data_IF_755283834868
#
_entry.id   IF_755283834868
#
_cell.length_a   1.000
_cell.length_b   1.000
_cell.length_c   1.000
_cell.angle_alpha   90.00
_cell.angle_beta   90.00
_cell.angle_gamma   90.00
#
_symmetry.space_group_name_H-M   'P 1'
#
loop_
_entity.id
_entity.type
_entity.pdbx_description
1 polymer ?
#
# COMPACT_ATOMS: atom_id res chain seq x y z
N UNK A 1 4.41 -21.24 -4.82
CA UNK A 1 3.51 -20.25 -4.30
C UNK A 1 2.70 -20.49 -2.89
N UNK A 2 2.73 -19.61 -2.00
CA UNK A 2 2.14 -19.45 -0.61
C UNK A 2 0.74 -19.58 -0.38
N UNK A 3 -0.22 -20.70 -0.01
CA UNK A 3 -1.38 -20.21 -0.04
C UNK A 3 -1.40 -19.52 1.71
N UNK A 4 -2.17 -17.97 1.72
CA UNK A 4 -2.59 -17.52 3.10
C UNK A 4 -3.89 -17.55 3.44
N UNK A 5 -3.96 -18.25 4.66
CA UNK A 5 -5.43 -18.14 5.33
C UNK A 5 -5.64 -16.73 6.07
N UNK A 6 -6.78 -15.93 5.40
CA UNK A 6 -7.09 -14.91 5.86
C UNK A 6 -8.66 -14.75 6.01
N UNK A 7 -9.01 -14.50 7.57
CA UNK A 7 -10.64 -14.26 7.95
C UNK A 7 -10.90 -13.05 7.21
N UNK A 8 -12.34 -13.23 7.64
CA UNK A 8 -13.61 -12.09 7.44
C UNK A 8 -13.11 -10.75 8.58
N UNK A 9 -12.39 -11.38 9.36
CA UNK A 9 -12.01 -10.11 10.56
C UNK A 9 -10.56 -9.39 9.85
N UNK A 10 -9.75 -10.04 9.13
CA UNK A 10 -8.70 -9.27 8.35
C UNK A 10 -8.94 -8.42 7.33
N UNK A 11 -10.05 -8.86 6.95
CA UNK A 11 -10.69 -7.91 5.57
C UNK A 11 -11.54 -6.96 6.24
N UNK A 12 -12.68 -6.93 7.12
CA UNK A 12 -13.70 -6.03 7.74
C UNK A 12 -13.06 -5.16 8.51
N UNK A 13 -11.80 -5.72 9.51
CA UNK A 13 -10.38 -4.21 9.95
C UNK A 13 -9.73 -3.72 8.92
N UNK A 14 -9.36 -4.81 8.12
CA UNK A 14 -8.52 -3.50 6.80
C UNK A 14 -9.28 -2.15 5.99
N UNK A 15 -10.60 -3.10 5.67
CA UNK A 15 -12.02 -1.81 5.58
C UNK A 15 -12.25 -0.48 6.41
N UNK A 16 -12.11 -1.09 7.75
CA UNK A 16 -12.79 -0.04 8.75
C UNK A 16 -11.11 0.99 8.64
N UNK A 17 -10.00 0.34 8.78
CA UNK A 17 -8.69 0.97 8.90
C UNK A 17 -8.71 2.21 7.84
N UNK A 18 -8.99 1.91 6.55
CA UNK A 18 -8.83 2.62 5.41
C UNK A 18 -10.01 3.79 5.40
N UNK A 19 -11.24 3.18 5.59
CA UNK A 19 -11.96 4.04 5.98
C UNK A 19 -12.08 5.39 6.96
N UNK A 20 -11.51 4.52 7.69
CA UNK A 20 -10.83 6.14 9.30
C UNK A 20 -10.42 6.80 8.81
N UNK A 21 -9.42 5.78 8.49
CA UNK A 21 -7.58 6.90 7.51
C UNK A 21 -8.25 8.19 6.64
N UNK A 22 -8.87 7.82 6.07
CA UNK A 22 -9.81 8.17 4.92
C UNK A 22 -10.90 9.30 5.09
N UNK A 23 -11.13 9.89 5.90
CA UNK A 23 -12.35 11.20 6.31
C UNK A 23 -12.97 11.34 5.23
N UNK A 24 -12.70 11.49 4.10
CA UNK A 24 -13.76 11.57 2.75
C UNK A 24 -14.70 10.33 2.56
N UNK A 25 -14.19 9.90 2.63
CA UNK A 25 -15.01 8.07 1.97
C UNK A 25 -16.57 8.48 2.75
N UNK A 26 -17.22 8.31 1.94
CA UNK A 26 -18.79 8.78 1.81
C UNK A 26 -19.57 7.35 1.09
N UNK A 27 -20.64 7.21 1.67
CA UNK A 27 -21.46 6.49 0.88
C UNK A 27 -21.88 6.69 -0.48
N UNK A 28 -21.93 6.37 -1.44
CA UNK A 28 -22.24 6.50 -2.88
C UNK A 28 -20.54 7.03 -3.89
N UNK A 29 -19.79 7.24 -2.70
CA UNK A 29 -18.47 7.51 -3.81
C UNK A 29 -18.14 6.36 -4.39
N UNK A 30 -17.55 6.85 -5.63
CA UNK A 30 -17.34 5.81 -6.81
C UNK A 30 -16.11 5.28 -6.71
N UNK A 31 -15.47 4.10 -6.48
CA UNK A 31 -13.91 3.76 -6.67
C UNK A 31 -13.83 2.93 -8.06
N UNK A 32 -12.81 3.42 -8.53
CA UNK A 32 -12.29 3.02 -10.08
C UNK A 32 -11.67 1.45 -9.89
N UNK A 33 -12.17 0.12 -9.81
CA UNK A 33 -11.60 -0.64 -9.22
C UNK A 33 -11.06 -1.84 -10.48
N UNK A 34 -9.94 -0.77 -10.73
CA UNK A 34 -8.71 -1.70 -11.54
C UNK A 34 -7.96 -2.94 -11.40
N UNK A 35 -7.25 -2.86 -10.28
CA UNK A 35 -6.87 -3.79 -9.69
C UNK A 35 -6.80 -5.41 -9.69
N UNK A 36 -6.63 -6.44 -10.31
CA UNK A 36 -6.74 -7.57 -10.50
C UNK A 36 -8.01 -8.18 -9.31
N UNK A 37 -8.72 -9.06 -9.27
CA UNK A 37 -10.01 -8.91 -8.44
C UNK A 37 -9.19 -10.46 -7.65
N UNK A 38 -8.23 -11.25 -8.39
CA UNK A 38 -7.69 -12.06 -7.28
C UNK A 38 -6.17 -11.88 -6.66
N UNK A 39 -6.02 -10.84 -6.58
CA UNK A 39 -4.87 -9.57 -5.85
C UNK A 39 -5.65 -9.01 -4.91
N UNK A 40 -5.10 -9.55 -3.34
CA UNK A 40 -5.25 -8.54 -1.94
C UNK A 40 -5.40 -7.09 -2.38
N UNK A 41 -4.89 -6.66 -3.16
CA UNK A 41 -5.19 -5.03 -3.70
C UNK A 41 -6.08 -4.73 -4.58
N UNK A 42 -6.80 -5.43 -5.47
CA UNK A 42 -7.84 -5.65 -6.13
C UNK A 42 -9.57 -5.90 -5.41
N UNK A 43 -9.01 -7.07 -4.63
CA UNK A 43 -10.49 -7.61 -3.45
C UNK A 43 -10.10 -6.77 -2.41
N UNK A 44 -9.33 -6.56 -1.61
CA UNK A 44 -9.22 -6.17 -0.25
C UNK A 44 -9.89 -4.11 -0.49
N UNK A 45 -9.43 -3.92 -1.62
CA UNK A 45 -9.54 -2.12 -1.39
C UNK A 45 -10.57 -1.90 -2.52
N UNK A 46 -10.10 -2.24 -3.25
CA UNK A 46 -10.65 -1.99 -4.70
C UNK A 46 -12.34 -2.77 -4.78
N UNK A 47 -12.46 -3.85 -4.02
CA UNK A 47 -14.55 -4.06 -4.24
C UNK A 47 -14.67 -4.08 -3.06
N UNK A 48 -14.12 -4.77 -1.59
CA UNK A 48 -14.47 -4.78 -0.45
C UNK A 48 -14.09 -3.81 0.44
N UNK A 49 -13.34 -2.92 0.66
CA UNK A 49 -13.31 -1.90 1.42
C UNK A 49 -14.17 -0.67 0.64
N UNK A 50 -14.92 -0.66 -0.13
CA UNK A 50 -15.85 0.11 -1.30
C UNK A 50 -16.90 -0.60 -0.34
N UNK A 51 -16.91 -1.63 -0.47
CA UNK A 51 -18.78 -2.19 -0.41
C UNK A 51 -19.08 -1.75 1.09
N UNK A 52 -18.22 -1.97 1.70
CA UNK A 52 -18.20 -1.60 3.50
C UNK A 52 -18.66 -0.56 3.50
N UNK A 53 -17.73 0.63 2.64
CA UNK A 53 -18.11 2.09 3.07
C UNK A 53 -19.19 2.50 2.37
N UNK A 54 -19.94 2.04 1.77
CA UNK A 54 -21.21 1.99 0.75
C UNK A 54 -20.89 2.62 -0.83
N UNK A 55 -19.63 2.49 -1.30
CA UNK A 55 -19.49 3.03 -2.48
C UNK A 55 -19.59 2.29 -3.30
N UNK A 56 -20.01 2.67 -4.84
CA UNK A 56 -19.88 2.27 -5.98
C UNK A 56 -18.74 1.69 -6.43
N UNK A 57 -18.38 0.16 -6.65
CA UNK A 57 -17.27 -0.04 -6.93
C UNK A 57 -17.81 0.15 -8.45
N UNK A 58 -16.56 0.60 -9.75
CA UNK A 58 -16.37 0.55 -10.92
C UNK A 58 -15.69 -0.38 -11.49
N UNK A 59 -16.13 -1.62 -11.71
CA UNK A 59 -14.81 -2.97 -12.07
C UNK A 59 -14.74 -2.54 -13.48
N UNK A 60 -13.60 -2.81 -13.69
CA UNK A 60 -11.97 -2.92 -14.51
C UNK A 60 -11.65 -4.48 -15.33
N UNK A 61 -12.49 -4.98 -15.72
CA UNK A 61 -11.81 -6.59 -15.98
C UNK A 61 -10.59 -6.53 -16.44
N UNK A 62 -9.87 -5.37 -17.52
CA UNK A 62 -8.82 -5.60 -17.80
C UNK A 62 -8.30 -4.33 -18.09
N UNK A 63 -7.39 -3.84 -17.92
CA UNK A 63 -6.40 -2.27 -17.91
C UNK A 63 -6.12 -2.59 -19.57
N UNK A 64 -6.71 -1.55 -19.68
CA UNK A 64 -6.46 -0.31 -21.21
C UNK A 64 -6.00 0.88 -20.66
N UNK A 65 -5.29 1.99 -21.18
CA UNK A 65 -5.34 3.16 -20.43
C UNK A 65 -6.27 3.96 -21.30
N UNK A 66 -6.78 3.49 -22.81
CA UNK A 66 -7.92 4.55 -23.07
C UNK A 66 -9.13 4.30 -22.62
N UNK A 67 -9.40 3.15 -22.48
CA UNK A 67 -11.23 2.34 -22.01
C UNK A 67 -10.49 3.11 -20.61
N UNK A 68 -9.87 2.99 -19.49
CA UNK A 68 -9.41 3.66 -18.17
C UNK A 68 -9.22 5.24 -18.50
N UNK A 69 -9.06 5.87 -19.40
CA UNK A 69 -9.25 7.64 -19.42
C UNK A 69 -10.83 7.69 -19.46
N UNK A 70 -11.52 6.80 -20.70
CA UNK A 70 -13.08 7.58 -20.30
C UNK A 70 -13.70 7.52 -19.71
N UNK A 71 -13.36 6.18 -18.59
CA UNK A 71 -13.82 5.74 -17.66
C UNK A 71 -13.73 7.19 -16.75
N UNK A 72 -12.17 7.49 -16.42
CA UNK A 72 -12.30 8.71 -15.65
C UNK A 72 -13.21 9.71 -16.13
N UNK A 73 -13.36 10.16 -17.04
CA UNK A 73 -14.02 11.57 -17.39
C UNK A 73 -15.42 10.91 -17.67
N UNK A 74 -16.09 9.70 -18.04
CA UNK A 74 -17.51 9.49 -17.94
C UNK A 74 -18.31 9.13 -16.47
N UNK A 75 -17.28 8.59 -15.94
CA UNK A 75 -17.74 7.75 -14.44
C UNK A 75 -17.40 9.09 -13.19
N UNK A 76 -16.67 9.58 -13.71
CA UNK A 76 -16.30 10.61 -12.82
C UNK A 76 -15.92 9.63 -11.24
N UNK A 77 -15.15 8.56 -10.84
CA UNK A 77 -14.53 8.57 -9.47
C UNK A 77 -14.07 9.25 -8.86
N UNK A 78 -14.94 8.75 -7.64
CA UNK A 78 -14.12 9.75 -6.31
C UNK A 78 -12.59 9.14 -5.66
N UNK A 79 -12.55 7.67 -6.10
CA UNK A 79 -11.22 7.25 -5.85
C UNK A 79 -10.70 6.40 -6.70
N UNK A 80 -9.52 6.69 -7.14
CA UNK A 80 -8.45 5.37 -7.74
C UNK A 80 -7.35 4.86 -6.96
N UNK A 81 -7.45 3.40 -6.63
CA UNK A 81 -6.22 3.18 -6.63
C UNK A 81 -5.51 2.22 -7.87
N UNK A 82 -4.06 2.38 -7.77
CA UNK A 82 -3.04 1.71 -8.91
C UNK A 82 -2.22 1.70 -8.25
N UNK A 83 -0.96 0.96 -9.05
CA UNK A 83 0.30 0.76 -9.06
C UNK A 83 0.93 2.00 -10.22
N UNK A 84 2.85 2.29 -9.68
CA UNK A 84 3.14 3.31 -10.20
C UNK A 84 3.00 2.75 -11.92
N UNK A 85 2.95 2.15 -12.28
CA UNK A 85 3.50 1.73 -13.73
C UNK A 85 1.41 2.36 -14.56
N UNK A 86 0.57 1.98 -13.99
CA UNK A 86 -0.93 2.85 -14.22
C UNK A 86 -0.76 4.65 -14.14
N UNK A 87 0.14 4.90 -13.20
CA UNK A 87 0.42 6.06 -13.22
C UNK A 87 0.94 7.07 -13.94
N UNK A 88 2.61 6.50 -14.88
CA UNK A 88 2.82 6.81 -15.56
C UNK A 88 2.14 6.59 -17.42
N UNK A 89 0.85 5.56 -17.17
CA UNK A 89 0.10 4.96 -18.28
C UNK A 89 -0.54 5.91 -18.24
N UNK A 90 -1.47 7.00 -17.31
CA UNK A 90 -2.22 7.87 -17.27
C UNK A 90 -1.35 9.25 -17.42
N UNK A 91 -0.15 9.52 -17.44
CA UNK A 91 0.69 10.48 -17.96
C UNK A 91 0.87 11.03 -19.08
N UNK A 92 0.35 9.59 -20.06
CA UNK A 92 0.78 9.17 -21.54
C UNK A 92 -1.03 9.33 -22.26
N UNK A 93 -2.05 9.64 -21.64
CA UNK A 93 -3.35 9.48 -21.83
C UNK A 93 -3.54 10.60 -22.73
N UNK A 94 -3.71 10.90 -24.00
CA UNK A 94 -4.32 11.85 -24.73
C UNK A 94 -5.47 12.50 -24.41
N UNK A 95 -6.41 11.40 -24.07
CA UNK A 95 -7.73 11.81 -24.11
C UNK A 95 -7.74 12.33 -22.72
N UNK A 96 -7.55 12.52 -21.75
CA UNK A 96 -7.17 13.38 -20.41
C UNK A 96 -6.34 14.32 -20.90
N UNK A 97 -6.02 15.09 -22.14
CA UNK A 97 -4.93 16.29 -22.20
C UNK A 97 -6.22 17.66 -21.46
N UNK A 98 -7.71 17.18 -21.77
CA UNK A 98 -8.50 18.28 -21.37
C UNK A 98 -9.77 17.97 -20.31
N UNK A 99 -9.10 16.92 -19.55
CA UNK A 99 -10.62 16.38 -18.52
C UNK A 99 -9.88 17.06 -17.17
N UNK A 100 -11.52 17.20 -16.47
CA UNK A 100 -11.32 17.49 -15.38
C UNK A 100 -11.76 16.62 -14.58
N UNK A 101 -10.68 16.51 -13.68
CA UNK A 101 -10.64 15.21 -12.22
C UNK A 101 -10.66 16.20 -11.40
N UNK A 102 -11.66 17.37 -11.24
CA UNK A 102 -12.01 17.81 -9.73
C UNK A 102 -12.76 16.77 -9.01
N UNK A 103 -13.62 15.39 -9.30
CA UNK A 103 -14.10 14.66 -8.95
C UNK A 103 -13.22 13.79 -7.59
N UNK A 104 -12.23 14.02 -7.78
CA UNK A 104 -11.06 13.03 -7.32
C UNK A 104 -10.93 13.71 -5.57
N UNK A 105 -11.30 12.87 -4.72
CA UNK A 105 -10.91 12.75 -3.13
C UNK A 105 -9.98 11.90 -2.49
N UNK A 106 -9.71 10.97 -3.98
CA UNK A 106 -8.41 10.16 -3.02
C UNK A 106 -7.45 9.18 -4.33
N UNK A 107 -6.35 9.38 -4.52
CA UNK A 107 -5.96 9.05 -5.10
C UNK A 107 -3.99 8.47 -4.30
N UNK A 108 -4.43 7.00 -4.85
CA UNK A 108 -3.29 5.90 -3.92
C UNK A 108 -2.95 4.90 -4.78
N UNK A 109 -1.71 4.90 -4.74
CA UNK A 109 -0.49 4.47 -5.11
C UNK A 109 0.01 2.68 -4.24
N UNK A 110 0.35 2.10 -4.42
CA UNK A 110 0.78 0.97 -3.94
C UNK A 110 1.18 -0.34 -4.44
N UNK A 111 1.47 -1.50 -4.31
CA UNK A 111 1.81 -2.94 -4.53
C UNK A 111 3.29 -2.49 -5.26
N UNK A 112 4.02 -1.59 -5.63
CA UNK A 112 5.48 -1.38 -6.09
C UNK A 112 5.78 -0.14 -5.88
N UNK A 113 7.13 0.56 -5.30
CA UNK A 113 7.62 1.93 -5.10
C UNK A 113 7.52 2.83 -6.11
N UNK A 114 6.95 3.92 -5.68
CA UNK A 114 6.63 4.81 -6.90
C UNK A 114 7.75 5.96 -6.26
N UNK A 115 8.56 6.45 -7.52
CA UNK A 115 9.80 7.05 -7.60
C UNK A 115 9.20 8.80 -6.97
N UNK A 116 10.25 9.43 -6.69
CA UNK A 116 10.11 10.64 -5.78
C UNK A 116 9.31 11.19 -7.36
N UNK A 117 10.30 10.94 -8.63
CA UNK A 117 9.91 12.00 -9.93
C UNK A 117 8.74 11.83 -10.10
N UNK A 118 8.35 10.27 -10.64
CA UNK A 118 6.78 9.74 -11.01
C UNK A 118 6.12 10.45 -9.98
N UNK A 119 6.28 10.47 -8.56
CA UNK A 119 4.78 11.32 -7.69
C UNK A 119 4.48 12.43 -8.17
N UNK A 120 5.60 13.28 -8.52
CA UNK A 120 5.53 14.42 -8.72
C UNK A 120 5.12 15.11 -10.20
N UNK A 121 5.50 14.12 -10.70
CA UNK A 121 4.66 14.11 -12.11
C UNK A 121 2.92 13.81 -11.89
N UNK A 122 2.78 12.99 -11.16
CA UNK A 122 1.53 12.77 -11.42
C UNK A 122 0.64 13.19 -10.23
N UNK A 123 1.25 14.44 -9.43
CA UNK A 123 1.16 15.89 -8.21
C UNK A 123 0.61 16.61 -8.99
N UNK A 124 1.26 17.18 -10.18
CA UNK A 124 1.69 18.25 -11.10
C UNK A 124 0.08 18.01 -12.11
N UNK A 125 0.36 17.04 -12.88
CA UNK A 125 -0.99 16.52 -13.56
C UNK A 125 -2.30 16.38 -13.14
N UNK A 126 -2.15 15.80 -12.07
CA UNK A 126 -3.55 15.59 -10.96
C UNK A 126 -4.26 17.78 -11.04
N UNK A 127 -3.23 18.00 -10.40
CA UNK A 127 -3.35 19.68 -10.10
C UNK A 127 -3.94 20.67 -11.62
N UNK A 128 -2.91 19.92 -12.28
CA UNK A 128 -3.38 20.66 -13.69
C UNK A 128 -5.02 20.46 -14.24
N UNK A 129 -5.10 19.60 -14.20
CA UNK A 129 -6.47 18.83 -14.27
C UNK A 129 -7.84 18.87 -13.11
N UNK A 130 -7.48 19.74 -12.30
CA UNK A 130 -8.18 21.02 -11.64
C UNK A 130 -8.57 19.75 -10.22
N UNK A 131 -7.62 18.68 -10.09
CA UNK A 131 -7.80 17.70 -8.95
C UNK A 131 -7.36 18.30 -7.80
N UNK A 132 -7.91 18.46 -6.60
CA UNK A 132 -7.04 19.12 -5.35
C UNK A 132 -6.53 18.15 -4.31
N UNK A 133 -6.46 16.86 -4.64
CA UNK A 133 -5.77 16.14 -4.04
C UNK A 133 -4.17 15.66 -5.01
N UNK A 134 -3.50 15.10 -3.61
CA UNK A 134 -1.93 13.90 -4.27
C UNK A 134 -2.31 12.50 -4.23
N UNK A 135 -1.41 12.07 -5.11
CA UNK A 135 -0.97 10.66 -5.06
C UNK A 135 -0.21 10.34 -3.61
N UNK A 136 -1.20 9.87 -2.68
CA UNK A 136 -0.83 8.81 -1.45
C UNK A 136 -0.28 7.66 -1.56
N UNK A 137 0.76 7.41 -1.01
CA UNK A 137 1.23 5.91 -1.17
C UNK A 137 0.95 5.01 0.35
N UNK A 138 0.91 3.76 -0.18
CA UNK A 138 0.42 2.52 0.69
C UNK A 138 1.59 1.76 0.51
N UNK A 139 1.98 0.36 1.92
CA UNK A 139 2.60 -0.90 2.14
C UNK A 139 1.96 -1.40 2.58
N UNK A 140 1.54 -2.64 1.97
CA UNK A 140 1.57 -3.94 2.82
C UNK A 140 1.68 -5.17 1.84
N UNK A 141 0.97 -6.09 2.00
CA UNK A 141 1.61 -7.56 1.78
C UNK A 141 0.09 -8.25 1.62
N UNK A 142 -0.13 -9.36 1.14
CA UNK A 142 -0.79 -10.26 1.31
C UNK A 142 -0.92 -11.29 2.35
N UNK A 143 -0.09 -10.92 3.17
CA UNK A 143 -0.08 -11.47 5.10
C UNK A 143 -0.62 -10.40 5.46
N UNK A 144 -1.01 -9.53 5.17
CA UNK A 144 -1.93 -8.27 5.95
C UNK A 144 -2.92 -8.29 5.10
N UNK A 145 -3.45 -8.82 4.69
CA UNK A 145 -4.62 -8.77 3.23
C UNK A 145 -3.81 -7.64 2.23
N UNK A 146 -3.58 -6.62 2.20
CA UNK A 146 -2.87 -5.96 1.38
C UNK A 146 -2.15 -4.75 1.59
N UNK A 147 -3.13 -4.25 2.21
CA UNK A 147 -2.04 -2.69 3.42
C UNK A 147 -2.23 -2.67 4.39
N UNK A 148 -1.17 -2.40 5.13
CA UNK A 148 -0.85 -1.84 6.25
C UNK A 148 -0.75 -0.27 6.84
N UNK A 149 0.11 0.46 6.15
CA UNK A 149 0.32 1.70 6.61
C UNK A 149 -0.38 2.66 4.78
N UNK A 150 -0.23 3.94 5.25
CA UNK A 150 -0.53 4.93 4.14
C UNK A 150 0.15 6.40 4.46
N UNK A 151 0.64 6.88 3.61
CA UNK A 151 0.77 8.48 3.23
C UNK A 151 -0.66 9.10 4.03
N UNK A 152 -0.43 10.27 5.20
CA UNK A 152 -0.92 10.79 5.45
C UNK A 152 -1.62 11.94 4.77
N UNK A 153 -3.10 12.63 4.74
CA UNK A 153 -3.93 13.45 3.84
C UNK A 153 -2.93 14.56 3.46
N UNK A 154 -2.76 15.08 4.46
CA UNK A 154 -2.08 16.73 4.25
C UNK A 154 -0.83 16.83 4.97
N UNK A 155 -0.13 15.76 5.51
CA UNK A 155 1.22 15.11 5.79
C UNK A 155 2.19 13.97 5.57
N UNK A 156 2.79 14.94 4.20
CA UNK A 156 3.56 14.05 3.32
C UNK A 156 4.70 13.84 3.88
N UNK A 157 5.59 13.01 3.89
CA UNK A 157 7.49 12.76 3.81
C UNK A 157 7.78 12.37 2.76
N UNK A 158 8.34 13.05 1.96
CA UNK A 158 9.54 13.06 0.92
C UNK A 158 9.78 11.57 1.14
N UNK A 159 9.72 10.26 0.69
CA UNK A 159 10.50 9.10 0.17
C UNK A 159 9.96 8.36 1.58
N UNK A 160 8.57 8.33 1.76
CA UNK A 160 7.75 7.89 2.97
C UNK A 160 6.64 7.15 2.45
N UNK A 161 6.64 5.54 2.64
CA UNK A 161 5.22 5.01 2.63
C UNK A 161 4.19 5.42 3.09
N UNK A 162 4.24 6.13 4.41
CA UNK A 162 3.16 6.70 5.36
C UNK A 162 3.15 6.14 6.86
N UNK A 163 2.65 6.23 7.91
CA UNK A 163 2.15 6.02 9.16
C UNK A 163 1.34 4.94 9.22
N UNK A 164 1.40 3.73 10.15
CA UNK A 164 0.33 2.83 10.27
C UNK A 164 -1.17 2.99 10.48
N UNK A 165 -2.34 2.03 9.84
CA UNK A 165 -3.21 2.44 9.89
C UNK A 165 -3.75 2.04 11.50
N UNK A 166 -4.49 3.10 12.12
CA UNK A 166 -5.53 2.47 13.15
C UNK A 166 -5.48 0.77 13.70
N UNK A 167 -5.17 1.14 15.12
CA UNK A 167 -4.57 -0.78 15.42
C UNK A 167 -3.86 -1.61 14.78
N UNK A 168 -2.88 -0.84 13.96
CA UNK A 168 -2.07 -1.48 13.34
C UNK A 168 -0.09 -1.06 14.09
N UNK A 169 0.47 -1.85 14.13
CA UNK A 169 1.79 -1.59 15.25
C UNK A 169 2.89 -1.86 13.78
N UNK A 170 4.16 -1.25 13.90
CA UNK A 170 4.93 -1.40 13.27
C UNK A 170 6.19 -1.74 13.98
N UNK A 171 7.30 -1.88 14.07
CA UNK A 171 8.52 -1.82 15.06
C UNK A 171 9.67 -2.28 13.63
N UNK A 172 10.77 -2.13 13.81
CA UNK A 172 11.65 -2.36 13.06
C UNK A 172 12.74 -3.23 14.05
N UNK A 173 13.12 -4.20 13.57
CA UNK A 173 13.95 -4.69 14.15
C UNK A 173 15.32 -5.50 13.57
N UNK A 174 16.08 -6.00 14.39
CA UNK A 174 17.60 -6.41 14.02
C UNK A 174 17.30 -7.57 12.63
N UNK A 175 17.20 -8.04 11.63
CA UNK A 175 16.99 -9.51 10.98
C UNK A 175 17.27 -10.06 11.23
N UNK A 176 16.24 -10.67 11.20
CA UNK A 176 16.66 -12.60 11.84
C UNK A 176 16.36 -12.89 13.42
N UNK A 177 16.02 -11.83 14.18
CA UNK A 177 16.10 -11.47 15.69
C UNK A 177 13.86 -10.72 16.01
N UNK A 178 14.01 -10.83 17.41
CA UNK A 178 12.99 -9.60 17.91
C UNK A 178 13.82 -9.04 18.83
N UNK A 179 14.65 -8.52 18.20
CA UNK A 179 15.27 -7.12 18.89
C UNK A 179 14.92 -5.64 17.98
N UNK A 180 14.20 -5.03 19.07
CA UNK A 180 13.89 -3.61 18.28
C UNK A 180 14.76 -3.15 17.89
N UNK A 181 14.54 -2.03 17.09
CA UNK A 181 15.85 -0.69 16.68
C UNK A 181 15.80 0.20 16.98
N UNK A 182 16.30 1.15 17.41
CA UNK A 182 15.93 2.46 17.96
C UNK A 182 15.17 3.49 16.08
N UNK A 183 14.75 4.42 16.41
CA UNK A 183 14.44 5.00 15.21
C UNK A 183 15.34 5.75 14.27
N UNK A 184 15.61 5.66 13.47
CA UNK A 184 15.69 6.01 12.04
C UNK A 184 16.95 4.88 11.55
N UNK A 185 17.41 3.78 12.22
CA UNK A 185 17.83 2.48 12.44
C UNK A 185 17.25 2.07 10.98
N UNK A 186 17.65 1.12 10.41
CA UNK A 186 17.50 0.27 9.02
C UNK A 186 17.15 -1.38 9.59
N UNK A 187 16.21 -2.04 9.70
CA UNK A 187 16.23 -3.20 9.88
C UNK A 187 14.94 -3.87 9.31
N UNK A 188 14.67 -4.70 10.14
CA UNK A 188 13.13 -5.75 9.68
C UNK A 188 12.21 -5.23 9.98
N UNK A 189 11.05 -4.99 9.06
CA UNK A 189 10.14 -4.39 8.97
C UNK A 189 8.98 -5.53 9.64
N UNK A 190 8.26 -4.78 11.06
CA UNK A 190 7.49 -6.32 11.74
C UNK A 190 5.87 -5.70 11.34
N UNK A 191 5.24 -5.66 11.55
CA UNK A 191 3.40 -5.29 11.51
C UNK A 191 2.63 -5.92 12.74
N UNK A 192 2.18 -5.55 13.12
CA UNK A 192 0.99 -6.81 14.32
C UNK A 192 -0.25 -5.56 13.81
N UNK A 193 -1.65 -6.49 13.97
CA UNK A 193 -2.81 -5.61 14.49
C UNK A 193 -3.48 -6.96 12.95
N UNK A 194 -5.01 -6.82 13.21
CA UNK A 194 -5.89 -7.23 12.85
C UNK A 194 -5.71 -7.51 11.72
N UNK A 195 -5.59 -6.85 10.57
CA UNK A 195 -5.52 -7.21 9.45
C UNK A 195 -4.47 -8.65 8.57
N UNK A 196 -3.66 -8.74 10.20
CA UNK A 196 -2.28 -9.70 9.69
C UNK A 196 -2.97 -11.02 9.87
N UNK A 197 -2.59 -12.43 8.78
CA UNK A 197 -3.01 -13.14 8.41
C UNK A 197 -2.96 -14.25 9.64
N UNK A 198 -3.68 -15.71 9.37
CA UNK A 198 -4.56 -15.95 10.38
C UNK A 198 -2.42 -17.39 10.15
N UNK A 199 -2.61 -18.02 8.73
CA UNK A 199 -1.43 -18.29 8.77
C UNK A 199 -0.78 -18.96 7.11
N UNK A 200 0.17 -19.66 6.76
CA UNK A 200 0.40 -20.35 5.45
C UNK A 200 0.00 -21.64 5.24
N UNK A 201 -1.30 -21.49 4.63
CA UNK A 201 -1.80 -23.09 4.57
C UNK A 201 -0.94 -24.40 4.40
N UNK A 202 -1.11 -25.10 5.11
CA UNK A 202 -0.31 -26.77 5.09
C UNK A 202 1.21 -26.05 5.45
N UNK A 203 1.45 -25.47 5.94
CA UNK A 203 3.07 -24.68 5.96
C UNK A 203 3.08 -23.88 7.13
N UNK A 204 3.57 -24.81 8.56
CA UNK A 204 3.74 -24.48 10.21
C UNK A 204 4.81 -23.92 10.16
N UNK A 205 5.55 -24.42 9.90
CA UNK A 205 7.47 -24.20 9.90
C UNK A 205 7.33 -22.79 9.20
N UNK A 206 7.00 -22.42 7.81
CA UNK A 206 7.00 -21.13 7.09
C UNK A 206 6.10 -20.26 8.01
N UNK A 207 4.62 -20.76 8.39
CA UNK A 207 3.90 -19.78 9.68
C UNK A 207 5.41 -19.29 10.68
N UNK A 208 5.60 -20.52 11.50
CA UNK A 208 5.94 -19.90 12.75
C UNK A 208 7.41 -19.27 12.10
N UNK A 209 8.13 -19.36 11.22
CA UNK A 209 9.40 -18.30 11.30
C UNK A 209 8.90 -16.82 10.59
N UNK A 210 7.46 -16.91 10.21
CA UNK A 210 7.19 -15.57 9.93
C UNK A 210 5.90 -14.93 10.82
N UNK A 211 5.14 -15.66 11.54
CA UNK A 211 4.45 -15.03 12.57
C UNK A 211 5.33 -15.31 14.01
N UNK A 212 5.96 -14.35 14.75
CA UNK A 212 6.43 -14.57 15.53
C UNK A 212 5.67 -13.89 16.99
N UNK A 213 5.54 -14.51 18.42
CA UNK A 213 5.64 -13.77 19.44
C UNK A 213 6.55 -13.04 19.75
N UNK A 214 6.92 -11.57 20.12
CA UNK A 214 8.05 -10.74 20.85
C UNK A 214 7.26 -10.86 21.90
N UNK A 215 8.74 -10.35 23.30
CA UNK A 215 8.63 -9.92 24.38
C UNK A 215 7.40 -9.07 25.06
N UNK A 216 6.63 -8.14 24.35
CA UNK A 216 5.60 -7.51 24.28
C UNK A 216 4.45 -8.07 24.69
N UNK A 217 4.18 -9.94 24.26
CA UNK A 217 3.18 -10.53 24.21
C UNK A 217 2.85 -10.40 22.97
N UNK A 218 3.04 -9.55 21.80
CA UNK A 218 2.27 -9.82 20.87
C UNK A 218 2.25 -10.67 19.81
N UNK A 219 1.80 -11.12 18.60
CA UNK A 219 2.37 -11.62 17.30
C UNK A 219 2.29 -10.78 16.55
N UNK A 220 3.79 -10.73 16.02
CA UNK A 220 4.48 -9.67 15.23
C UNK A 220 4.49 -10.55 13.61
N UNK A 221 3.96 -10.59 12.53
CA UNK A 221 4.52 -11.01 11.07
C UNK A 221 5.56 -10.17 10.94
N UNK A 222 6.72 -10.83 10.61
CA UNK A 222 8.06 -10.86 9.87
C UNK A 222 7.91 -10.24 8.61
N UNK A 223 8.14 -9.05 8.13
CA UNK A 223 7.58 -9.44 6.50
C UNK A 223 8.31 -9.31 5.32
N UNK A 224 9.83 -9.78 5.55
CA UNK A 224 10.84 -10.25 4.84
C UNK A 224 11.77 -8.60 4.31
N UNK A 225 11.03 -7.45 4.44
CA UNK A 225 11.11 -6.25 4.00
C UNK A 225 12.14 -5.75 4.98
N UNK A 226 13.22 -4.51 4.20
CA UNK A 226 14.23 -3.67 4.94
C UNK A 226 13.07 -2.51 5.22
N UNK A 227 13.08 -1.60 6.02
CA UNK A 227 13.15 0.05 5.96
C UNK A 227 13.55 0.30 7.31
N UNK A 228 13.20 1.55 7.40
CA UNK A 228 13.10 2.49 8.93
C UNK A 228 11.93 3.13 9.07
N UNK A 229 11.64 3.18 10.66
CA UNK A 229 10.49 4.03 10.94
C UNK A 229 11.67 5.31 11.72
N UNK A 230 11.08 6.65 11.73
CA UNK A 230 11.46 7.74 12.31
C UNK A 230 10.76 8.15 13.93
N UNK A 231 11.10 8.99 14.33
CA UNK A 231 10.82 9.56 15.59
C UNK A 231 9.26 9.82 14.91
N UNK A 232 8.86 10.36 14.41
CA UNK A 232 7.41 10.93 13.72
C UNK A 232 6.54 9.29 13.89
N UNK A 233 7.06 8.34 13.67
CA UNK A 233 6.60 6.99 13.23
C UNK A 233 6.17 6.96 11.51
N UNK A 234 6.89 7.78 11.08
CA UNK A 234 6.80 7.65 9.36
C UNK A 234 7.58 6.57 9.19
N UNK A 235 7.15 5.39 8.22
CA UNK A 235 7.78 4.38 7.81
C UNK A 235 8.78 4.18 6.40
N UNK A 236 9.91 4.24 6.02
CA UNK A 236 10.58 3.82 4.32
C UNK A 236 10.91 2.56 4.60
N UNK A 237 10.48 2.18 3.41
CA UNK A 237 10.81 1.25 2.64
C UNK A 237 11.81 1.26 1.86
N UNK A 238 13.30 0.34 2.27
CA UNK A 238 14.35 0.27 1.72
C UNK A 238 14.64 -0.75 0.42
N UNK A 239 14.12 -2.24 0.77
CA UNK A 239 14.02 -3.95 -0.34
C UNK A 239 13.75 -4.87 0.33
N UNK A 240 13.48 -5.62 -0.50
CA UNK A 240 13.37 -7.16 0.16
C UNK A 240 14.49 -7.81 0.66
N UNK A 241 14.97 -8.29 2.13
CA UNK A 241 15.99 -9.28 2.54
C UNK A 241 16.81 -10.31 1.44
N UNK A 242 15.13 -10.68 0.76
CA UNK A 242 16.31 -11.93 -0.17
C UNK A 242 16.80 -11.58 -1.50
N UNK A 243 16.11 -10.17 -1.21
CA UNK A 243 17.28 -9.12 -2.90
C UNK A 243 18.64 -8.57 -1.83
N UNK A 244 19.06 -8.96 -0.62
CA UNK A 244 20.38 -8.61 -0.56
C UNK A 244 21.27 -9.93 -0.69
N UNK A 245 22.60 -9.08 -1.34
CA UNK A 245 23.77 -9.73 -1.98
C UNK A 245 24.38 -9.77 -0.47
N UNK A 246 25.16 -10.78 0.16
CA UNK A 246 26.60 -10.51 0.97
C UNK A 246 27.55 -10.97 -0.42
N UNK A 247 28.44 -10.03 0.05
CA UNK A 247 30.06 -9.75 -0.34
C UNK A 247 31.10 -10.31 0.13
N UNK A 248 31.85 -10.76 0.88
CA UNK A 248 33.35 -10.50 1.74
C UNK A 248 32.80 -9.91 2.76
N UNK A 249 31.53 -10.48 3.39
CA UNK A 249 30.76 -10.08 5.17
C UNK A 249 30.19 -8.68 4.84
N UNK A 250 30.25 -8.16 3.87
CA UNK A 250 28.90 -6.63 3.79
C UNK A 250 27.69 -7.11 3.03
N UNK A 251 26.96 -6.43 3.18
CA UNK A 251 25.48 -6.47 2.89
C UNK A 251 25.74 -5.33 1.82
N UNK A 252 25.26 -6.20 0.46
CA UNK A 252 25.47 -4.98 -0.71
C UNK A 252 23.78 -4.73 -1.22
N UNK A 253 23.01 -4.10 -1.05
CA UNK A 253 21.79 -3.39 -1.57
C UNK A 253 21.80 -2.91 -2.92
N UNK A 254 20.77 -3.97 -4.00
CA UNK A 254 20.72 -3.79 -5.39
C UNK A 254 20.01 -2.44 -5.67
N UNK A 255 18.88 -3.03 -4.64
CA UNK A 255 17.94 -1.54 -4.50
C UNK A 255 18.76 0.02 -4.95
N UNK A 256 20.21 0.19 -4.14
CA UNK A 256 19.93 1.47 -3.86
C UNK A 256 20.85 1.50 -5.56
N UNK A 257 21.55 0.72 -6.18
CA UNK A 257 22.63 0.85 -7.24
C UNK A 257 21.67 1.11 -8.60
N UNK A 258 20.24 0.29 -8.58
CA UNK A 258 19.43 0.56 -9.83
C UNK A 258 18.21 1.49 -9.83
N UNK A 259 18.85 2.67 -8.89
CA UNK A 259 18.25 4.12 -8.31
C UNK A 259 18.76 4.81 -9.24
#
# INVERSE_FOLDING_TARGET
MKGISLSNLNFNALAAQIIATNSFFRPGDKMLAIMPMFHGFGLGIGIHTALIGGACCILVPKFNVNTYAELLIKKQPNIIPGVPTLFEALLRAEKLENADLSCLKGVFSGGDSMSIELKKKVDDFLKAHNASVQVRQGYGLTECVTASCLTPKDYNRVGSIGVPFPDTYYKIVKPGTTQELDANLEGEICVSGPSVMLEYVDNPEETHSTLRRHEDGRIWLHTGDLGKMDEDGFVYFSQRIKRMIITSGYNVYPGQLEN
#
